data_IF_574634459326
#
_entry.id   IF_574634459326
#
_cell.length_a   1.000
_cell.length_b   1.000
_cell.length_c   1.000
_cell.angle_alpha   90.00
_cell.angle_beta   90.00
_cell.angle_gamma   90.00
#
_symmetry.space_group_name_H-M   'P 1'
#
loop_
_entity.id
_entity.type
_entity.pdbx_description
1 polymer ?
#
# COMPACT_ATOMS: atom_id res chain seq x y z
N UNK A 1 3.84 -1.28 30.65
CA UNK A 1 5.02 -2.79 30.88
C UNK A 1 3.88 -3.94 29.88
N UNK A 2 4.69 -4.03 28.88
CA UNK A 2 4.04 -5.04 27.88
C UNK A 2 4.81 -6.18 27.79
N UNK A 3 5.61 -6.85 28.52
CA UNK A 3 6.34 -7.96 28.65
C UNK A 3 5.78 -9.14 28.42
N UNK A 4 3.81 -9.00 28.80
CA UNK A 4 3.03 -10.24 28.76
C UNK A 4 2.22 -9.96 27.04
N UNK A 5 3.03 -9.31 26.49
CA UNK A 5 2.16 -8.96 24.53
C UNK A 5 3.20 -9.71 23.95
N UNK A 6 3.01 -10.07 22.86
CA UNK A 6 3.99 -10.77 22.08
C UNK A 6 3.51 -9.57 20.51
N UNK A 7 4.79 -9.50 19.31
CA UNK A 7 4.22 -8.30 18.79
C UNK A 7 3.41 -7.99 18.26
N UNK A 8 2.54 -9.78 17.74
CA UNK A 8 1.53 -10.11 16.94
C UNK A 8 0.18 -9.13 17.46
N UNK A 9 0.32 -9.70 19.18
CA UNK A 9 -0.80 -9.50 20.10
C UNK A 9 -0.95 -7.77 19.99
N UNK A 10 0.53 -7.55 20.28
CA UNK A 10 0.57 -5.41 19.84
C UNK A 10 0.19 -5.13 18.34
N UNK A 11 0.50 -5.71 17.71
CA UNK A 11 -0.23 -5.35 16.15
C UNK A 11 -1.32 -5.58 16.04
N UNK A 12 -1.72 -6.42 16.51
CA UNK A 12 -3.18 -6.69 16.87
C UNK A 12 -4.49 -5.32 17.25
N UNK A 13 -3.87 -5.13 18.75
CA UNK A 13 -4.32 -3.80 18.90
C UNK A 13 -4.30 -2.57 18.41
N UNK A 14 -3.03 -2.20 18.19
CA UNK A 14 -2.71 -1.16 16.65
C UNK A 14 -3.55 -1.13 16.18
N UNK A 15 -4.22 -2.23 15.36
CA UNK A 15 -5.20 -2.37 14.22
C UNK A 15 -6.48 -1.91 14.63
N UNK A 16 -6.60 -2.44 16.05
CA UNK A 16 -8.06 -2.32 16.19
C UNK A 16 -8.13 -0.99 16.56
N UNK A 17 -7.35 -0.48 17.43
CA UNK A 17 -7.05 1.42 17.89
C UNK A 17 -7.49 2.00 16.48
N UNK A 18 -6.58 1.79 15.28
CA UNK A 18 -7.03 2.42 14.05
C UNK A 18 -8.12 2.09 13.97
N UNK A 19 -8.81 0.72 13.22
CA UNK A 19 -9.97 0.90 13.20
C UNK A 19 -11.30 1.25 13.89
N UNK A 20 -11.21 1.16 15.44
CA UNK A 20 -12.70 1.20 16.09
C UNK A 20 -11.96 2.70 17.63
N UNK A 21 -10.67 2.80 17.51
CA UNK A 21 -10.15 3.57 18.80
C UNK A 21 -9.75 4.87 18.40
N UNK A 22 -8.84 5.10 19.03
CA UNK A 22 -7.87 6.55 18.55
C UNK A 22 -6.59 6.44 17.79
N UNK A 23 -6.38 6.90 16.19
CA UNK A 23 -5.45 7.07 15.75
C UNK A 23 -4.03 6.80 16.62
N UNK A 24 -3.93 8.06 17.04
CA UNK A 24 -2.88 8.19 18.34
C UNK A 24 -2.05 7.01 19.15
N UNK A 25 -3.28 6.34 19.88
CA UNK A 25 -2.66 5.38 19.76
C UNK A 25 -2.81 4.19 19.43
N UNK A 26 -3.04 3.69 18.47
CA UNK A 26 -2.17 3.17 17.39
C UNK A 26 -1.27 3.24 16.78
N UNK A 27 -1.10 4.70 16.51
CA UNK A 27 0.80 4.98 16.20
C UNK A 27 1.38 5.02 17.39
N UNK A 28 1.27 5.16 18.59
CA UNK A 28 1.71 4.73 19.37
C UNK A 28 2.57 3.21 19.88
N UNK A 29 1.80 2.48 19.41
CA UNK A 29 1.90 0.72 19.67
C UNK A 29 2.63 0.59 18.39
N UNK A 30 2.32 1.35 17.32
CA UNK A 30 2.66 0.67 15.96
C UNK A 30 4.75 1.30 16.14
N UNK A 31 4.63 2.84 16.68
CA UNK A 31 6.24 3.09 17.33
C UNK A 31 6.98 2.59 17.89
N UNK A 32 6.22 1.70 19.46
CA UNK A 32 6.76 0.74 20.11
C UNK A 32 7.58 -0.53 19.21
N UNK A 33 6.32 -1.44 18.54
CA UNK A 33 6.76 -2.48 18.02
C UNK A 33 8.06 -2.09 16.54
N UNK A 34 8.26 -1.31 16.05
CA UNK A 34 9.11 -1.07 15.09
C UNK A 34 10.18 -0.42 16.03
N UNK A 35 10.22 -0.42 17.63
CA UNK A 35 11.60 -0.03 17.94
C UNK A 35 11.85 -0.60 18.46
N UNK A 36 11.37 -2.22 18.74
CA UNK A 36 12.13 -3.14 19.69
C UNK A 36 12.09 -4.45 18.05
N UNK A 37 11.13 -4.40 17.29
CA UNK A 37 11.50 -5.02 15.92
C UNK A 37 11.35 -4.16 14.92
N UNK A 38 12.03 -3.47 14.16
CA UNK A 38 11.96 -2.85 13.29
C UNK A 38 12.06 -3.57 11.89
N UNK A 39 12.27 -4.84 11.96
CA UNK A 39 12.07 -5.64 10.61
C UNK A 39 10.75 -6.22 10.84
N UNK A 40 9.42 -5.81 11.54
CA UNK A 40 8.25 -6.33 11.30
C UNK A 40 7.71 -5.44 10.40
N UNK A 41 7.37 -5.80 9.17
CA UNK A 41 7.17 -5.31 7.78
C UNK A 41 5.70 -4.78 7.91
N UNK A 42 4.43 -5.34 8.65
CA UNK A 42 3.30 -5.23 8.51
C UNK A 42 3.09 -3.93 9.72
N UNK A 43 4.14 -3.49 10.33
CA UNK A 43 3.94 -2.34 11.37
C UNK A 43 4.26 -0.59 10.19
N UNK A 44 4.91 -1.05 9.63
CA UNK A 44 5.45 -0.05 8.66
C UNK A 44 4.29 0.33 7.56
N UNK A 45 3.91 -0.75 7.12
CA UNK A 45 2.60 -0.74 6.56
C UNK A 45 1.44 0.18 6.82
N UNK A 46 1.11 0.13 8.61
CA UNK A 46 0.30 0.82 8.98
C UNK A 46 0.84 2.06 8.99
N UNK A 47 1.66 2.10 9.40
CA UNK A 47 2.70 3.64 9.76
C UNK A 47 2.48 4.68 8.25
N UNK A 48 2.65 3.99 7.18
CA UNK A 48 2.72 4.46 5.82
C UNK A 48 1.35 5.14 5.81
N UNK A 49 0.38 4.19 5.67
CA UNK A 49 -1.30 4.78 5.90
C UNK A 49 -1.10 5.88 6.57
N UNK A 50 -0.85 5.75 8.04
CA UNK A 50 -1.58 7.06 8.62
C UNK A 50 -0.32 8.45 8.24
N UNK A 51 0.85 8.01 7.97
CA UNK A 51 1.61 9.03 7.24
C UNK A 51 1.13 9.67 6.10
N UNK A 52 0.67 8.82 5.24
CA UNK A 52 -0.22 9.38 3.99
C UNK A 52 -1.36 10.00 4.14
N UNK A 53 -2.29 9.09 4.94
CA UNK A 53 -3.70 10.07 4.86
C UNK A 53 -3.86 10.52 6.01
N UNK A 54 -3.71 10.64 7.02
CA UNK A 54 -3.45 11.49 8.02
C UNK A 54 -2.87 12.35 8.63
N UNK A 55 -1.38 12.09 8.60
CA UNK A 55 -0.88 13.31 8.71
C UNK A 55 -0.20 13.87 7.57
N UNK A 56 -0.45 13.18 6.65
CA UNK A 56 0.42 13.68 5.56
C UNK A 56 1.68 14.28 5.31
N UNK A 57 2.47 13.65 6.29
CA UNK A 57 3.82 13.67 5.90
C UNK A 57 4.19 12.11 4.91
N UNK A 58 4.14 12.67 3.56
CA UNK A 58 4.53 12.10 2.70
C UNK A 58 6.15 11.36 2.45
N UNK A 59 7.18 12.16 3.26
CA UNK A 59 8.46 11.51 2.82
C UNK A 59 8.68 10.27 4.39
N UNK A 60 7.86 10.37 5.12
CA UNK A 60 8.16 9.29 5.94
C UNK A 60 6.58 8.08 5.77
N UNK A 61 6.16 8.38 4.89
CA UNK A 61 4.63 7.77 4.57
C UNK A 61 5.59 6.97 3.27
N UNK A 62 6.55 7.52 2.67
CA UNK A 62 7.31 6.29 1.23
C UNK A 62 8.15 5.89 2.20
N UNK A 63 9.06 6.32 2.92
CA UNK A 63 9.93 5.61 4.04
C UNK A 63 8.73 4.03 4.58
N UNK A 64 8.46 4.12 5.23
CA UNK A 64 7.89 2.93 5.89
C UNK A 64 6.83 2.20 4.29
N UNK A 65 6.19 2.48 3.40
CA UNK A 65 5.57 1.79 2.31
C UNK A 65 6.81 0.94 1.62
N UNK A 66 8.22 1.59 1.22
CA UNK A 66 9.36 0.77 0.50
C UNK A 66 9.91 0.23 1.79
N UNK A 67 10.31 0.60 2.69
CA UNK A 67 10.80 -0.70 3.93
C UNK A 67 9.59 -1.78 4.02
N UNK A 68 8.40 -1.52 4.08
CA UNK A 68 7.24 -3.04 4.21
C UNK A 68 7.45 -3.73 3.01
N UNK A 69 7.29 -2.72 1.84
CA UNK A 69 7.80 -3.94 0.66
C UNK A 69 9.25 -4.76 0.13
N UNK A 70 10.13 -4.43 0.96
CA UNK A 70 11.44 -4.47 0.72
C UNK A 70 11.64 -5.59 1.53
N UNK A 71 10.75 -5.55 2.78
CA UNK A 71 11.01 -7.05 4.25
C UNK A 71 10.22 -7.76 3.79
N UNK A 72 8.71 -7.19 3.42
CA UNK A 72 7.57 -8.75 2.88
C UNK A 72 7.09 -8.47 1.41
N UNK A 73 7.89 -8.80 0.39
CA UNK A 73 8.03 -8.23 -0.93
C UNK A 73 5.91 -8.85 -1.51
N UNK A 74 6.28 -10.23 -1.30
CA UNK A 74 4.67 -11.07 -1.01
C UNK A 74 3.59 -10.61 -0.89
N UNK A 75 3.68 -9.19 0.53
CA UNK A 75 2.36 -8.70 1.08
C UNK A 75 1.77 -7.74 -0.13
N UNK A 76 0.49 -8.14 -0.55
CA UNK A 76 -0.24 -7.43 -1.62
C UNK A 76 -0.73 -6.34 -1.12
N UNK A 77 -0.89 -6.07 -0.07
CA UNK A 77 -1.90 -4.63 0.46
C UNK A 77 -0.83 -3.63 0.45
N UNK A 78 0.74 -3.58 0.53
CA UNK A 78 1.66 -2.63 0.59
C UNK A 78 1.52 -2.01 -0.61
N UNK A 79 1.35 -2.35 -1.72
CA UNK A 79 1.34 -2.21 -3.29
C UNK A 79 0.58 -1.09 -3.72
N UNK A 80 -0.50 -0.79 -3.07
CA UNK A 80 -1.90 0.04 -3.89
C UNK A 80 -1.40 1.32 -3.51
N UNK A 81 -1.38 1.51 -1.83
CA UNK A 81 -1.64 2.91 -1.33
C UNK A 81 0.03 3.21 -1.20
N UNK A 82 1.14 2.62 -1.85
CA UNK A 82 2.50 3.03 -1.84
C UNK A 82 2.77 3.69 -3.76
N UNK A 83 2.00 2.86 -4.05
CA UNK A 83 1.41 3.54 -5.29
C UNK A 83 1.32 4.50 -6.19
N UNK A 84 -0.14 4.64 -4.87
CA UNK A 84 -1.01 5.96 -4.78
C UNK A 84 0.33 7.23 -4.89
N UNK A 85 0.97 7.24 -3.85
CA UNK A 85 1.42 8.09 -3.24
C UNK A 85 2.58 8.62 -4.42
N UNK A 86 3.16 7.41 -4.95
CA UNK A 86 4.45 8.01 -6.28
C UNK A 86 3.81 8.31 -7.44
N UNK A 87 2.56 8.15 -7.78
CA UNK A 87 1.82 8.41 -8.16
C UNK A 87 1.63 10.32 -8.01
N UNK A 88 1.44 10.84 -6.86
CA UNK A 88 0.59 11.45 -6.48
C UNK A 88 2.29 12.43 -6.48
N UNK A 89 3.37 12.59 -6.17
CA UNK A 89 4.31 13.11 -6.30
C UNK A 89 4.88 12.54 -8.05
N UNK A 90 4.42 12.17 -8.31
CA UNK A 90 5.03 12.13 -9.43
C UNK A 90 6.54 11.45 -9.89
N UNK A 91 6.23 10.70 -8.80
CA UNK A 91 8.26 10.20 -8.74
C UNK A 91 8.14 9.08 -9.74
N UNK A 92 7.93 9.50 -11.43
CA UNK A 92 7.94 8.30 -12.56
C UNK A 92 8.60 6.91 -12.78
N UNK A 93 10.32 7.33 -12.18
CA UNK A 93 10.55 5.92 -12.19
C UNK A 93 10.29 4.69 -10.61
N UNK A 94 10.19 5.27 -10.26
CA UNK A 94 9.66 4.21 -8.74
C UNK A 94 8.45 4.26 -8.81
N UNK A 95 7.77 4.78 -9.49
CA UNK A 95 6.26 4.36 -10.11
C UNK A 95 6.28 3.24 -11.01
N UNK A 96 7.07 3.54 -11.95
CA UNK A 96 6.83 2.16 -13.18
C UNK A 96 7.70 0.65 -12.48
N UNK A 97 8.98 0.99 -11.74
CA UNK A 97 9.23 -0.34 -10.92
C UNK A 97 8.22 -0.60 -10.34
N UNK A 98 7.71 -0.12 -9.24
CA UNK A 98 6.60 -0.67 -8.55
C UNK A 98 5.84 -1.34 -9.15
N UNK A 99 5.08 -0.75 -10.55
CA UNK A 99 3.85 -0.94 -11.05
C UNK A 99 4.51 -2.59 -11.69
N UNK A 100 5.45 -2.60 -12.34
CA UNK A 100 5.79 -3.79 -12.80
C UNK A 100 5.80 -5.21 -11.66
N UNK A 101 6.68 -4.98 -10.36
CA UNK A 101 7.17 -5.57 -9.25
C UNK A 101 5.22 -6.05 -8.76
N UNK A 102 4.23 -5.05 -8.45
CA UNK A 102 2.87 -5.37 -8.07
C UNK A 102 2.37 -6.13 -8.89
N UNK A 103 2.14 -6.31 -10.27
CA UNK A 103 1.54 -7.28 -10.98
C UNK A 103 1.90 -8.18 -10.92
N UNK A 104 3.05 -8.53 -10.72
CA UNK A 104 4.02 -10.13 -10.21
C UNK A 104 3.26 -10.63 -8.72
N UNK A 105 2.97 -9.94 -8.03
CA UNK A 105 2.53 -10.32 -6.42
C UNK A 105 0.70 -10.78 -6.92
N UNK A 106 0.60 -11.92 -6.46
CA UNK A 106 -0.58 -12.40 -5.81
C UNK A 106 -1.62 -11.85 -4.99
N UNK A 107 -2.56 -11.55 -4.94
CA UNK A 107 -3.34 -10.93 -4.29
C UNK A 107 -3.32 -9.43 -4.56
N UNK A 108 -2.41 -9.23 -5.57
CA UNK A 108 -2.83 -7.16 -5.94
C UNK A 108 -3.91 -7.04 -6.34
N UNK A 109 -4.62 -6.32 -6.23
CA UNK A 109 -5.61 -5.36 -6.86
C UNK A 109 -5.10 -4.54 -8.43
N UNK A 110 -4.99 -5.65 -9.35
CA UNK A 110 -4.75 -5.44 -10.37
C UNK A 110 -4.91 -3.90 -11.15
N UNK A 111 -6.58 -4.31 -11.20
CA UNK A 111 -7.72 -2.80 -11.59
C UNK A 111 -6.93 -1.71 -10.94
N UNK A 112 -6.91 -1.43 -10.12
CA UNK A 112 -6.10 -0.53 -9.11
C UNK A 112 -4.36 -0.13 -9.51
N UNK A 113 -4.08 -0.66 -9.97
CA UNK A 113 -2.55 -1.04 -9.85
C UNK A 113 -2.23 -0.27 -11.63
N UNK A 114 -3.16 -0.82 -12.31
CA UNK A 114 -3.56 -0.29 -13.67
C UNK A 114 -3.83 1.07 -13.91
N UNK A 115 -5.30 1.16 -12.74
CA UNK A 115 -5.83 2.83 -12.79
C UNK A 115 -4.76 3.65 -12.44
N UNK A 116 -3.94 3.37 -11.96
CA UNK A 116 -2.88 4.05 -11.36
C UNK A 116 -1.56 4.82 -12.33
N UNK A 117 -1.03 3.57 -13.16
CA UNK A 117 -0.42 3.56 -14.47
C UNK A 117 -1.04 4.63 -15.78
N UNK A 118 -2.58 4.50 -15.65
CA UNK A 118 -3.51 5.59 -16.41
C UNK A 118 -3.26 6.43 -15.86
N UNK A 119 -3.48 6.64 -14.85
CA UNK A 119 -3.22 8.71 -13.92
C UNK A 119 -1.77 9.08 -14.37
N UNK A 120 -0.37 7.98 -14.50
CA UNK A 120 0.54 8.78 -14.09
C UNK A 120 0.53 9.21 -15.91
N UNK A 121 0.12 8.36 -16.64
CA UNK A 121 0.56 8.66 -18.19
C UNK A 121 -0.43 9.55 -18.44
N UNK A 122 -1.47 9.67 -17.75
CA UNK A 122 -2.26 10.74 -17.80
C UNK A 122 -1.23 12.36 -17.35
N UNK A 123 -0.52 12.77 -16.71
CA UNK A 123 0.32 13.35 -15.88
C UNK A 123 1.23 13.68 -16.90
N UNK A 124 1.24 12.88 -17.73
CA UNK A 124 3.02 13.04 -18.77
C UNK A 124 2.17 13.16 -19.63
N UNK A 125 0.85 13.38 -20.18
CA UNK A 125 0.08 14.08 -21.07
C UNK A 125 0.25 12.39 -21.98
N UNK A 126 0.98 11.29 -22.21
CA UNK A 126 0.85 10.27 -22.68
C UNK A 126 -0.55 9.50 -22.81
N UNK A 127 -1.34 9.95 -24.04
CA UNK A 127 -3.00 9.62 -24.00
C UNK A 127 -3.60 8.16 -24.27
N UNK A 128 -2.19 7.74 -25.44
CA UNK A 128 -2.77 6.49 -25.63
C UNK A 128 -2.19 5.74 -24.41
N UNK A 129 -0.95 5.68 -24.04
CA UNK A 129 -0.80 4.53 -22.60
C UNK A 129 -2.25 4.87 -21.14
N UNK A 130 -2.17 6.01 -21.35
CA UNK A 130 -3.19 6.25 -20.18
C UNK A 130 -4.88 5.16 -20.42
N UNK A 131 -4.93 5.56 -21.56
CA UNK A 131 -6.44 4.49 -22.40
C UNK A 131 -6.03 3.22 -22.04
N UNK A 132 -4.99 2.80 -22.74
CA UNK A 132 -4.77 1.56 -22.53
C UNK A 132 -4.49 1.16 -21.34
N UNK A 133 -3.90 1.43 -20.36
CA UNK A 133 -3.69 1.32 -18.74
C UNK A 133 -5.35 1.64 -18.32
N UNK A 134 -6.15 2.70 -18.61
CA UNK A 134 -7.25 2.46 -18.19
C UNK A 134 -8.37 1.21 -18.75
N UNK A 135 -7.89 0.70 -20.13
CA UNK A 135 -8.57 -0.58 -20.66
C UNK A 135 -8.13 -1.77 -20.17
N UNK A 136 -7.00 -1.61 -19.63
CA UNK A 136 -6.09 -2.76 -18.61
C UNK A 136 -7.15 -3.05 -17.10
N UNK A 137 -7.63 -1.60 -16.51
CA UNK A 137 -8.25 -1.80 -15.61
C UNK A 137 -9.64 -2.48 -15.69
N UNK A 138 -10.34 -1.88 -16.74
CA UNK A 138 -11.44 -2.42 -16.72
C UNK A 138 -11.69 -4.08 -17.05
N UNK A 139 -10.63 -3.98 -18.39
CA UNK A 139 -10.59 -5.99 -18.30
C UNK A 139 -10.24 -6.49 -16.95
N UNK A 140 -9.88 -6.37 -16.18
CA UNK A 140 -9.26 -7.03 -14.89
C UNK A 140 -10.22 -7.27 -14.08
N UNK A 141 -11.52 -5.94 -14.21
CA UNK A 141 -12.66 -5.59 -13.30
C UNK A 141 -13.74 -6.64 -13.39
N UNK A 142 -13.58 -7.11 -14.90
CA UNK A 142 -14.52 -7.86 -15.91
C UNK A 142 -14.36 -8.90 -15.58
N UNK A 143 -13.11 -9.37 -16.19
CA UNK A 143 -12.52 -10.93 -15.69
C UNK A 143 -12.87 -11.22 -14.51
N UNK A 144 -12.77 -10.61 -13.20
CA UNK A 144 -13.12 -10.69 -11.69
C UNK A 144 -14.77 -11.27 -12.03
N UNK A 145 -15.42 -10.37 -12.12
CA UNK A 145 -16.77 -10.21 -12.13
C UNK A 145 -17.85 -11.76 -12.96
N UNK A 146 -16.89 -11.92 -14.24
CA UNK A 146 -17.10 -13.25 -14.69
C UNK A 146 -16.92 -14.40 -14.11
N UNK A 147 -15.42 -14.10 -13.49
CA UNK A 147 -15.30 -15.67 -12.38
C UNK A 147 -16.66 -15.76 -11.43
N UNK A 148 -17.02 -14.61 -10.89
CA UNK A 148 -17.71 -15.03 -9.59
C UNK A 148 -19.43 -15.04 -10.07
N UNK A 149 -19.83 -14.83 -11.27
CA UNK A 149 -20.79 -15.67 -11.96
C UNK A 149 -20.53 -16.67 -12.41
N UNK A 150 -19.33 -17.12 -12.72
CA UNK A 150 -19.70 -18.77 -12.71
C UNK A 150 -19.40 -19.66 -11.79
N UNK A 151 -18.74 -19.44 -10.38
CA UNK A 151 -19.17 -19.85 -9.07
C UNK A 151 -20.12 -19.64 -8.61
#
# INVERSE_FOLDING_TARGET
>A
MDTFYTVEEKYLQAVDELAYGETSKGLKLLNEIISNDPLYARAHYQLGRIFYYDIKDYQAAGYHFQTCAELEPAFPDAYEPYLELLVFLDMEKKATTLIAKALTVAGVNNAAIYKQLGLLNEKHKDWNKALQAYRDAFMEVTDKDEKADID
#
